data_IF_015642528957
#
_entry.id   IF_015642528957
#
_cell.length_a   1.000
_cell.length_b   1.000
_cell.length_c   1.000
_cell.angle_alpha   90.00
_cell.angle_beta   90.00
_cell.angle_gamma   90.00
#
_symmetry.space_group_name_H-M   'P 1'
#
loop_
_entity.id
_entity.type
_entity.pdbx_description
1 polymer ?
#
# COMPACT_ATOMS: atom_id res chain seq x y z
N UNK A 1 -4.86 32.74 -15.81
CA UNK A 1 -4.25 33.46 -14.27
C UNK A 1 -4.80 32.31 -13.31
N UNK A 2 -4.13 32.26 -12.31
CA UNK A 2 -3.96 30.91 -11.59
C UNK A 2 -4.70 31.08 -10.31
N UNK A 3 -5.94 30.00 -10.32
CA UNK A 3 -6.74 29.89 -8.83
C UNK A 3 -5.70 29.57 -7.82
N UNK A 4 -5.61 30.61 -6.54
CA UNK A 4 -4.48 31.21 -5.81
C UNK A 4 -4.67 30.08 -4.61
N UNK A 5 -3.66 29.68 -4.14
CA UNK A 5 -3.39 29.11 -2.54
C UNK A 5 -4.49 29.25 -1.41
N UNK A 6 -5.44 29.78 -1.44
CA UNK A 6 -6.21 30.68 -0.49
C UNK A 6 -6.81 29.33 0.33
N UNK A 7 -6.69 28.08 -0.23
CA UNK A 7 -7.91 27.15 0.91
C UNK A 7 -6.61 26.61 1.77
N UNK A 8 -5.24 26.85 1.81
CA UNK A 8 -4.33 26.11 2.84
C UNK A 8 -4.56 26.85 4.04
N UNK A 9 -5.66 27.96 4.19
CA UNK A 9 -5.39 28.34 5.61
C UNK A 9 -6.90 27.93 6.59
N UNK A 10 -7.37 26.70 6.37
CA UNK A 10 -8.00 25.56 7.09
C UNK A 10 -7.32 25.21 8.20
N UNK A 11 -5.97 25.30 8.13
CA UNK A 11 -5.17 24.08 8.81
C UNK A 11 -4.67 24.83 10.19
N UNK A 12 -5.08 26.00 10.58
CA UNK A 12 -4.81 26.46 11.63
C UNK A 12 -6.12 27.19 12.46
N UNK A 13 -6.60 26.30 13.45
CA UNK A 13 -7.81 27.19 14.50
C UNK A 13 -9.26 26.66 14.39
N UNK A 14 -9.28 25.34 15.37
CA UNK A 14 -10.33 24.58 15.10
C UNK A 14 -10.47 24.00 16.12
N UNK A 15 -9.90 24.39 17.32
CA UNK A 15 -10.06 23.69 19.06
C UNK A 15 -9.35 22.63 19.14
N UNK A 16 -8.30 22.39 19.14
CA UNK A 16 -7.54 21.35 20.33
C UNK A 16 -8.68 20.59 21.25
N UNK A 17 -8.57 19.22 20.67
CA UNK A 17 -9.38 18.39 21.31
C UNK A 17 -8.67 17.20 21.04
N UNK A 18 -7.09 17.28 21.74
CA UNK A 18 -6.23 15.95 21.86
C UNK A 18 -6.98 15.24 22.67
N UNK A 19 -8.53 14.37 21.58
CA UNK A 19 -8.39 13.53 22.89
C UNK A 19 -7.94 11.87 22.63
N UNK A 20 -6.63 12.49 22.41
CA UNK A 20 -5.66 11.75 22.78
C UNK A 20 -5.39 10.45 24.05
N UNK A 21 -6.24 10.27 24.17
CA UNK A 21 -6.08 9.15 25.33
C UNK A 21 -4.69 8.33 24.99
N UNK A 22 -3.79 8.87 24.88
CA UNK A 22 -2.23 7.95 24.67
C UNK A 22 -2.01 7.78 23.35
N UNK A 23 -2.69 9.21 22.51
CA UNK A 23 -1.79 8.76 21.25
C UNK A 23 -2.67 8.69 19.86
N UNK A 24 -3.94 7.91 19.92
CA UNK A 24 -4.93 7.31 19.15
C UNK A 24 -5.79 8.35 19.15
N UNK A 25 -5.99 8.43 17.90
CA UNK A 25 -7.26 9.25 17.43
C UNK A 25 -8.50 9.05 17.08
N UNK A 26 -9.56 9.86 17.56
CA UNK A 26 -10.85 9.23 17.78
C UNK A 26 -11.44 9.12 15.82
N UNK A 27 -12.33 8.29 15.79
CA UNK A 27 -13.23 7.76 14.66
C UNK A 27 -12.90 9.57 13.49
N UNK A 28 -13.63 10.25 13.89
CA UNK A 28 -13.79 11.19 13.10
C UNK A 28 -12.84 12.23 12.78
N UNK A 29 -11.83 12.36 13.88
CA UNK A 29 -10.20 12.22 13.34
C UNK A 29 -9.54 11.98 12.56
N UNK A 30 -9.48 10.34 12.74
CA UNK A 30 -8.72 9.33 11.71
C UNK A 30 -9.67 9.69 10.32
N UNK A 31 -10.62 9.49 10.32
CA UNK A 31 -11.81 9.82 8.85
C UNK A 31 -11.16 10.76 8.25
N UNK A 32 -11.24 12.06 9.30
CA UNK A 32 -10.74 13.35 8.22
C UNK A 32 -9.20 13.40 7.87
N UNK A 33 -7.93 12.66 9.03
CA UNK A 33 -6.84 12.33 8.36
C UNK A 33 -6.89 11.61 7.05
N UNK A 34 -7.26 10.58 6.63
CA UNK A 34 -8.09 8.98 5.71
C UNK A 34 -8.02 9.85 4.38
N UNK A 35 -8.80 11.08 4.92
CA UNK A 35 -9.51 11.36 3.71
C UNK A 35 -8.17 12.54 3.08
N UNK A 36 -7.33 13.43 4.15
CA UNK A 36 -6.27 14.06 3.70
C UNK A 36 -5.35 13.27 3.03
N UNK A 37 -4.95 12.03 3.61
CA UNK A 37 -4.14 11.00 2.84
C UNK A 37 -4.41 10.70 1.50
N UNK A 38 -5.72 10.54 1.22
CA UNK A 38 -6.15 10.14 0.00
C UNK A 38 -6.22 11.39 -1.21
N UNK A 39 -5.79 12.05 -0.19
CA UNK A 39 -6.35 13.51 -1.10
C UNK A 39 -4.66 13.94 -1.86
N UNK A 40 -3.79 13.93 -0.69
CA UNK A 40 -2.25 13.92 -0.82
C UNK A 40 -1.73 12.71 -2.12
N UNK A 41 -2.11 11.45 -1.80
CA UNK A 41 -2.14 10.43 -2.80
C UNK A 41 -2.65 10.77 -4.24
N UNK A 42 -3.84 11.29 -4.07
CA UNK A 42 -4.31 11.68 -5.42
C UNK A 42 -3.43 12.82 -6.60
N UNK A 43 -3.16 13.53 -6.00
CA UNK A 43 -2.50 14.93 -6.29
C UNK A 43 -0.94 14.47 -6.45
N UNK A 44 -0.21 13.28 -5.55
CA UNK A 44 1.18 13.46 -5.83
C UNK A 44 1.25 11.98 -6.71
N UNK A 45 0.29 11.09 -6.87
CA UNK A 45 0.59 9.67 -7.20
C UNK A 45 1.23 8.44 -5.88
N UNK A 46 1.53 9.53 -5.08
CA UNK A 46 2.25 8.76 -3.95
C UNK A 46 1.27 7.41 -3.01
N UNK A 47 1.40 6.63 -3.06
CA UNK A 47 0.47 5.35 -2.29
C UNK A 47 0.79 5.94 -1.00
N UNK A 48 -0.04 5.34 -0.41
CA UNK A 48 -0.27 4.83 1.13
C UNK A 48 -0.72 3.63 1.62
N UNK A 49 -0.51 3.01 2.37
CA UNK A 49 -1.34 2.00 2.99
C UNK A 49 -2.59 2.25 4.24
N UNK A 50 -3.26 1.29 4.57
CA UNK A 50 -3.98 1.49 5.85
C UNK A 50 -3.61 -0.26 6.29
N UNK A 51 -3.76 -0.02 7.69
CA UNK A 51 -3.75 -1.21 8.07
C UNK A 51 -4.95 -1.27 9.23
N UNK A 52 -5.67 -2.22 9.48
CA UNK A 52 -6.76 -2.48 10.20
C UNK A 52 -6.70 -3.99 11.47
N UNK A 53 -6.86 -3.29 12.62
CA UNK A 53 -7.21 -4.18 13.68
C UNK A 53 -8.03 -4.71 14.50
N UNK A 54 -8.14 -5.68 14.49
CA UNK A 54 -9.78 -6.29 14.93
C UNK A 54 -9.42 -7.53 16.42
N UNK A 55 -9.69 -7.27 17.34
CA UNK A 55 -9.46 -8.82 18.24
C UNK A 55 -10.89 -9.72 18.50
N UNK A 56 -11.53 -10.20 17.52
CA UNK A 56 -12.32 -11.36 17.85
C UNK A 56 -12.16 -12.27 19.23
N UNK A 57 -13.15 -11.71 19.97
CA UNK A 57 -13.09 -12.89 21.72
C UNK A 57 -14.24 -13.13 21.55
N UNK A 58 -14.93 -14.96 22.02
CA UNK A 58 -15.79 -14.99 21.71
C UNK A 58 -17.15 -14.44 22.47
N UNK A 59 -16.92 -13.16 23.65
CA UNK A 59 -17.71 -12.39 24.53
C UNK A 59 -17.69 -10.72 23.65
N UNK A 60 -17.57 -10.66 22.15
CA UNK A 60 -17.05 -9.49 21.47
C UNK A 60 -16.25 -8.99 21.61
N UNK A 61 -15.85 -7.66 21.17
CA UNK A 61 -14.66 -6.70 20.96
C UNK A 61 -14.22 -6.11 22.18
N UNK A 62 -12.58 -6.28 22.06
CA UNK A 62 -12.21 -6.34 23.30
C UNK A 62 -11.29 -4.94 22.93
N UNK A 63 -12.04 -3.70 23.49
CA UNK A 63 -11.77 -2.47 23.18
C UNK A 63 -10.58 -1.92 23.81
N UNK A 64 -10.35 -2.86 25.17
CA UNK A 64 -9.15 -2.56 25.71
C UNK A 64 -7.94 -2.59 25.31
N UNK A 65 -8.10 -4.02 24.84
CA UNK A 65 -6.48 -4.62 23.97
C UNK A 65 -6.46 -3.93 22.91
N UNK A 66 -7.34 -3.56 22.33
CA UNK A 66 -7.09 -2.66 21.04
C UNK A 66 -6.36 -1.41 21.73
N UNK A 67 -6.99 -0.70 22.01
CA UNK A 67 -6.49 0.72 23.02
C UNK A 67 -4.85 0.06 23.20
N UNK A 68 -4.46 -0.99 23.92
CA UNK A 68 -3.51 -0.96 24.39
C UNK A 68 -2.24 -1.24 22.93
N UNK A 69 -2.72 -1.85 22.04
CA UNK A 69 -2.26 -2.51 20.59
C UNK A 69 -2.02 -0.69 19.99
N UNK A 70 -3.03 0.09 20.02
CA UNK A 70 -3.24 1.15 19.26
C UNK A 70 -2.03 1.85 20.05
N UNK A 71 -1.92 2.02 21.24
CA UNK A 71 -0.81 3.15 22.39
C UNK A 71 0.25 2.05 21.48
N UNK A 72 0.82 0.89 21.66
CA UNK A 72 2.08 0.31 21.25
C UNK A 72 2.27 0.70 20.10
N UNK A 73 1.44 0.82 18.80
CA UNK A 73 1.81 0.93 17.80
C UNK A 73 2.32 2.45 17.46
N UNK A 74 1.46 3.60 18.24
CA UNK A 74 1.79 4.69 18.52
C UNK A 74 3.08 5.02 18.58
N UNK A 75 3.80 4.13 19.60
CA UNK A 75 5.35 4.71 19.85
C UNK A 75 6.36 3.88 18.90
N UNK A 76 5.72 3.59 17.91
CA UNK A 76 6.70 2.49 16.89
C UNK A 76 6.75 3.15 15.89
N UNK A 77 5.25 3.82 14.69
CA UNK A 77 5.10 4.37 13.71
C UNK A 77 6.45 5.72 13.73
N UNK A 78 6.19 5.88 12.10
CA UNK A 78 6.95 6.87 11.58
C UNK A 78 5.92 8.55 12.11
N UNK A 79 6.67 9.92 12.07
CA UNK A 79 6.18 10.87 12.23
C UNK A 79 4.97 11.10 11.04
N UNK A 80 5.11 10.34 9.80
CA UNK A 80 4.42 10.31 8.71
C UNK A 80 3.17 9.93 8.70
N UNK A 81 3.42 8.48 9.76
CA UNK A 81 2.31 7.41 10.10
C UNK A 81 0.91 7.72 11.14
N UNK A 82 0.15 7.39 11.13
CA UNK A 82 -1.12 8.31 12.10
C UNK A 82 -1.96 6.70 12.38
N UNK A 83 -2.47 7.06 13.75
CA UNK A 83 -3.18 6.07 14.21
C UNK A 83 -4.48 6.61 14.86
N UNK A 84 -5.26 5.80 14.71
CA UNK A 84 -7.01 6.08 15.19
C UNK A 84 -7.75 5.19 15.42
N UNK A 85 -8.97 5.03 15.81
CA UNK A 85 -10.33 4.26 15.74
C UNK A 85 -10.50 4.52 14.05
N UNK A 86 -11.18 3.79 13.40
CA UNK A 86 -11.45 3.59 12.49
C UNK A 86 -13.06 3.51 12.17
N UNK A 87 -13.37 2.81 13.28
CA UNK A 87 -14.67 2.56 13.98
C UNK A 87 -14.68 1.87 15.65
N UNK A 88 -16.02 1.44 16.27
CA UNK A 88 -15.93 1.61 17.36
C UNK A 88 -15.03 0.04 17.93
N UNK A 89 -14.80 -0.84 16.69
CA UNK A 89 -14.35 -2.13 17.15
C UNK A 89 -12.76 -1.86 16.18
N UNK A 90 -12.25 -1.27 15.67
CA UNK A 90 -11.23 -1.14 14.85
C UNK A 90 -10.29 -0.21 15.10
N UNK A 91 -9.08 -0.49 15.37
CA UNK A 91 -8.16 0.39 15.43
C UNK A 91 -7.46 0.35 13.86
N UNK A 92 -7.53 1.49 13.17
CA UNK A 92 -6.39 1.76 11.78
C UNK A 92 -5.35 2.22 11.98
N UNK A 93 -4.00 1.96 11.12
CA UNK A 93 -2.88 2.54 10.81
C UNK A 93 -2.87 3.11 9.49
N UNK A 94 -2.45 4.16 9.07
CA UNK A 94 -2.10 4.85 8.11
C UNK A 94 -0.69 5.21 7.98
N UNK A 95 -0.32 4.25 6.99
CA UNK A 95 1.48 3.96 6.62
C UNK A 95 1.54 5.10 5.40
N UNK A 96 1.93 6.42 5.42
CA UNK A 96 2.42 7.04 4.42
C UNK A 96 3.91 6.49 3.37
N UNK A 97 3.21 5.90 2.30
CA UNK A 97 4.60 6.19 1.18
C UNK A 97 4.48 4.40 1.28
N UNK A 98 3.91 3.80 2.02
CA UNK A 98 3.86 2.13 1.50
C UNK A 98 3.08 1.16 0.65
N UNK A 99 3.64 0.40 0.44
CA UNK A 99 3.11 -0.56 -0.28
C UNK A 99 2.29 -1.72 0.27
N UNK A 100 1.03 -2.27 -0.11
CA UNK A 100 0.97 -3.17 0.77
C UNK A 100 1.82 -4.53 1.41
N UNK A 101 2.98 -4.84 0.69
CA UNK A 101 4.10 -5.65 1.26
C UNK A 101 4.52 -5.19 1.97
N UNK A 102 5.29 -3.70 2.55
CA UNK A 102 5.39 -3.09 3.80
C UNK A 102 4.89 -3.07 4.68
N UNK A 103 3.41 -2.79 4.50
CA UNK A 103 2.07 -2.86 5.62
C UNK A 103 2.09 -4.07 5.90
N UNK A 104 2.40 -5.05 5.33
CA UNK A 104 2.55 -6.90 5.68
C UNK A 104 3.50 -6.86 6.66
N UNK A 105 4.39 -6.48 6.45
CA UNK A 105 5.78 -6.71 7.27
C UNK A 105 5.57 -5.77 8.40
N UNK A 106 5.10 -4.78 8.53
CA UNK A 106 4.75 -3.88 9.76
C UNK A 106 3.82 -4.95 10.70
N UNK A 107 2.77 -5.25 9.78
CA UNK A 107 1.99 -6.37 10.81
C UNK A 107 2.86 -7.11 11.33
N UNK A 108 3.22 -7.85 10.85
CA UNK A 108 4.10 -8.92 11.15
C UNK A 108 5.30 -8.50 12.70
N UNK A 109 6.09 -7.46 12.38
CA UNK A 109 6.84 -6.97 12.93
C UNK A 109 6.04 -6.48 14.08
N UNK A 110 5.00 -6.04 14.34
CA UNK A 110 4.04 -5.48 15.74
C UNK A 110 3.49 -6.83 16.11
N UNK A 111 3.01 -7.90 15.38
CA UNK A 111 2.73 -9.64 16.13
C UNK A 111 3.95 -9.91 17.01
N UNK A 112 5.04 -9.85 16.11
CA UNK A 112 6.26 -10.58 16.85
C UNK A 112 6.68 -9.60 18.25
N UNK A 113 6.71 -8.07 17.91
CA UNK A 113 7.19 -7.33 19.58
C UNK A 113 5.87 -7.10 20.48
N UNK A 114 4.84 -7.52 20.63
CA UNK A 114 3.83 -7.45 21.55
C UNK A 114 3.80 -9.02 22.03
N UNK A 115 3.85 -8.91 22.69
CA UNK A 115 3.74 -10.39 23.85
C UNK A 115 2.74 -10.49 24.38
N UNK A 116 1.99 -11.56 23.93
CA UNK A 116 0.57 -11.46 24.07
C UNK A 116 -0.51 -11.06 22.93
N UNK A 117 -0.15 -11.17 21.58
CA UNK A 117 -1.12 -10.46 21.13
C UNK A 117 -2.04 -11.50 21.50
N UNK A 118 -3.68 -11.59 20.83
CA UNK A 118 -4.36 -12.43 21.25
C UNK A 118 -4.60 -13.28 19.90
N UNK A 119 -4.86 -14.47 20.14
CA UNK A 119 -5.19 -15.34 19.17
C UNK A 119 -5.98 -15.09 18.27
N UNK A 120 -6.84 -14.36 18.73
CA UNK A 120 -8.37 -13.51 18.69
C UNK A 120 -7.89 -12.25 17.37
N UNK A 121 -6.66 -11.41 16.96
CA UNK A 121 -6.38 -10.45 16.80
C UNK A 121 -6.60 -10.87 15.03
N UNK A 122 -7.10 -10.30 14.34
CA UNK A 122 -7.47 -9.99 12.86
C UNK A 122 -6.74 -9.10 12.28
N UNK A 123 -6.13 -8.84 11.07
CA UNK A 123 -5.77 -7.80 10.36
C UNK A 123 -5.75 -8.16 8.81
N UNK A 124 -6.48 -6.60 8.36
CA UNK A 124 -6.33 -6.56 7.28
C UNK A 124 -5.99 -5.30 6.36
N UNK A 125 -4.96 -5.59 5.55
CA UNK A 125 -4.31 -4.26 4.75
C UNK A 125 -5.00 -3.85 3.64
N UNK A 126 -5.29 -2.60 3.59
CA UNK A 126 -5.45 -2.09 1.83
C UNK A 126 -4.65 -1.29 1.71
N UNK A 127 -4.46 -0.65 0.49
CA UNK A 127 -3.28 0.31 -0.29
C UNK A 127 -4.30 0.99 -1.47
N UNK A 128 -3.90 2.69 -1.49
CA UNK A 128 -3.97 3.30 -2.09
C UNK A 128 -3.44 4.18 -2.95
N UNK A 129 -3.73 4.34 -4.37
CA UNK A 129 -4.91 4.17 -5.23
C UNK A 129 -4.16 2.23 -5.58
N UNK A 130 -5.93 1.75 -4.93
CA UNK A 130 -5.86 0.34 -5.65
C UNK A 130 -5.33 0.38 -6.72
N UNK A 131 -4.61 -0.88 -6.91
CA UNK A 131 -3.98 -1.79 -8.33
C UNK A 131 -5.52 -1.45 -9.27
N UNK A 132 -5.74 -0.94 -10.36
CA UNK A 132 -6.87 -1.11 -11.66
C UNK A 132 -6.77 -2.68 -11.60
N UNK A 133 -7.63 -3.64 -11.24
CA UNK A 133 -7.96 -4.60 -11.71
C UNK A 133 -8.73 -4.44 -13.30
N UNK A 134 -8.00 -4.10 -14.23
CA UNK A 134 -8.02 -4.13 -15.80
C UNK A 134 -8.68 -5.48 -15.48
N UNK A 135 -10.25 -5.70 -15.74
CA UNK A 135 -10.73 -6.98 -15.91
C UNK A 135 -10.80 -7.15 -18.00
N UNK A 136 -9.50 -7.97 -18.46
CA UNK A 136 -9.61 -8.07 -19.81
C UNK A 136 -11.17 -9.64 -19.89
N UNK A 137 -11.94 -8.72 -19.57
CA UNK A 137 -13.19 -9.32 -20.22
C UNK A 137 -12.93 -9.55 -22.19
N UNK A 138 -12.11 -10.27 -21.94
CA UNK A 138 -12.01 -10.94 -23.86
C UNK A 138 -12.76 -12.64 -23.51
N UNK A 139 -14.07 -11.46 -24.14
CA UNK A 139 -15.36 -12.87 -24.63
C UNK A 139 -14.63 -12.73 -25.93
N UNK A 140 -14.08 -14.00 -26.41
CA UNK A 140 -14.20 -14.84 -27.59
C UNK A 140 -12.91 -14.37 -28.64
N UNK A 141 -11.87 -15.03 -28.79
CA UNK A 141 -12.23 -16.57 -29.66
C UNK A 141 -11.09 -17.66 -29.73
N UNK A 142 -11.55 -19.15 -29.60
CA UNK A 142 -11.43 -19.94 -30.07
C UNK A 142 -9.70 -20.14 -30.50
N UNK A 143 -8.90 -20.91 -29.94
CA UNK A 143 -8.15 -21.91 -30.71
C UNK A 143 -6.18 -21.65 -30.82
N UNK A 144 -6.17 -22.72 -29.83
CA UNK A 144 -4.56 -23.39 -30.01
C UNK A 144 -3.79 -23.03 -30.95
N UNK A 145 -2.37 -22.63 -31.13
CA UNK A 145 -1.56 -23.31 -31.63
C UNK A 145 -0.23 -22.75 -31.19
N UNK A 146 0.80 -23.45 -30.55
CA UNK A 146 2.54 -23.42 -30.84
C UNK A 146 3.19 -22.10 -29.74
N UNK A 147 4.02 -22.64 -28.89
CA UNK A 147 5.14 -22.42 -29.19
C UNK A 147 6.23 -22.65 -30.06
N UNK A 148 6.79 -20.82 -30.44
CA UNK A 148 7.59 -21.02 -31.59
C UNK A 148 8.15 -19.53 -31.50
N UNK A 149 9.11 -19.20 -30.51
CA UNK A 149 9.28 -17.99 -30.49
C UNK A 149 11.07 -17.81 -29.85
N UNK A 150 11.33 -18.54 -29.31
CA UNK A 150 12.46 -18.71 -28.22
C UNK A 150 14.00 -18.93 -29.25
N UNK A 151 13.58 -19.33 -30.81
CA UNK A 151 14.65 -19.44 -31.66
C UNK A 151 14.85 -18.17 -32.33
N UNK A 152 14.07 -17.36 -32.34
CA UNK A 152 14.46 -15.89 -33.25
C UNK A 152 15.43 -14.94 -32.84
N UNK A 153 16.26 -15.38 -31.44
CA UNK A 153 17.64 -14.16 -31.15
C UNK A 153 18.85 -14.96 -31.51
N UNK A 154 19.33 -15.55 -32.34
CA UNK A 154 20.52 -15.90 -32.43
C UNK A 154 20.51 -16.22 -34.60
N UNK A 155 20.12 -14.66 -34.90
CA UNK A 155 20.64 -14.05 -35.99
C UNK A 155 21.58 -13.71 -36.28
N UNK A 156 22.64 -14.42 -37.32
CA UNK A 156 23.25 -13.64 -38.38
C UNK A 156 24.76 -12.82 -38.24
N UNK A 157 25.58 -13.38 -37.72
CA UNK A 157 27.12 -13.21 -38.22
C UNK A 157 27.84 -14.82 -38.56
N UNK A 158 27.64 -14.99 -39.94
CA UNK A 158 28.17 -15.40 -41.17
C UNK A 158 27.63 -15.85 -41.60
N UNK A 159 27.56 -14.89 -43.09
CA UNK A 159 27.79 -15.13 -44.36
C UNK A 159 27.33 -13.84 -45.11
N UNK A 160 28.22 -13.66 -46.26
CA UNK A 160 28.07 -12.98 -47.30
C UNK A 160 29.08 -12.01 -47.85
N UNK A 161 30.65 -12.67 -48.32
CA UNK A 161 31.25 -12.04 -49.39
C UNK A 161 32.01 -13.01 -50.51
N UNK A 162 30.93 -14.05 -51.06
CA UNK A 162 31.52 -13.42 -52.95
C UNK A 162 33.03 -13.64 -53.02
N UNK A 163 33.11 -14.58 -53.97
CA UNK A 163 34.05 -14.71 -55.76
C UNK A 163 34.67 -13.52 -55.64
N UNK A 164 36.13 -14.23 -55.80
CA UNK A 164 36.75 -13.89 -56.94
C UNK A 164 37.96 -14.81 -56.76
N UNK A 165 38.46 -15.40 -57.92
CA UNK A 165 39.98 -16.00 -58.34
C UNK A 165 40.30 -15.52 -59.20
N UNK A 166 41.68 -15.04 -59.26
CA UNK A 166 43.18 -15.28 -60.33
C UNK A 166 43.88 -15.92 -59.91
N UNK A 167 44.63 -16.92 -60.36
CA UNK A 167 45.46 -17.34 -61.94
C UNK A 167 47.45 -16.83 -61.03
N UNK A 168 48.39 -17.64 -62.10
CA UNK A 168 49.36 -17.49 -61.99
C UNK A 168 50.40 -18.01 -60.91
N UNK A 169 51.21 -18.80 -61.32
CA UNK A 169 52.21 -19.59 -60.40
C UNK A 169 53.62 -19.09 -60.89
N UNK A 170 54.53 -19.94 -60.57
CA UNK A 170 55.64 -20.26 -60.46
C UNK A 170 56.32 -21.31 -60.26
#
# INVERSE_FOLDING_TARGET
MIFHFLDIVNFFKGKNKKNTLGGIYSDDAFRAILEREKARSERTGQIFSIVLFECKNGNGTNVATLTRLGNDITRRIRKSDEVGWYDGNRIGTILAGSSTERAWQFVEAIKETIEGVDPGLICSVYTYPSPCISSNVHGETTKEHQTLSELAASLNVKANSSTVMPDAGK
#
